data_IF_452461551532
#
_entry.id   IF_452461551532
#
_cell.length_a   1.000
_cell.length_b   1.000
_cell.length_c   1.000
_cell.angle_alpha   90.00
_cell.angle_beta   90.00
_cell.angle_gamma   90.00
#
_symmetry.space_group_name_H-M   'P 1'
#
loop_
_entity.id
_entity.type
_entity.pdbx_description
1 polymer ?
#
# COMPACT_ATOMS: atom_id res chain seq x y z
N UNK A 1 28.36 -10.87 3.52
CA UNK A 1 27.60 -10.98 2.22
C UNK A 1 26.67 -9.63 2.49
N UNK A 2 26.57 -8.83 1.59
CA UNK A 2 25.60 -7.86 1.60
C UNK A 2 24.95 -7.17 0.61
N UNK A 3 23.34 -8.29 0.94
CA UNK A 3 22.32 -7.74 -0.18
C UNK A 3 22.08 -6.39 -0.45
N UNK A 4 21.38 -5.63 -1.63
CA UNK A 4 21.25 -4.15 -1.47
C UNK A 4 19.85 -4.13 -1.34
N UNK A 5 19.12 -2.96 -0.72
CA UNK A 5 17.97 -3.04 -0.48
C UNK A 5 16.54 -2.68 -2.35
N UNK A 6 16.06 -2.82 -2.39
CA UNK A 6 14.44 -2.48 -3.37
C UNK A 6 14.09 -1.12 -3.54
N UNK A 7 13.89 -0.60 -4.14
CA UNK A 7 13.81 0.60 -4.30
C UNK A 7 12.48 0.92 -3.60
N UNK A 8 11.71 0.52 -3.00
CA UNK A 8 10.49 0.59 -2.01
C UNK A 8 10.80 0.31 -0.70
N UNK A 9 12.09 -0.27 -0.56
CA UNK A 9 12.29 -1.12 0.72
C UNK A 9 12.43 0.13 1.84
N UNK A 10 11.81 -0.08 2.79
CA UNK A 10 12.10 0.40 4.28
C UNK A 10 12.54 -0.42 5.19
N UNK A 11 13.22 0.75 6.01
CA UNK A 11 14.07 -0.45 7.28
C UNK A 11 12.85 0.39 8.16
N UNK A 12 12.47 -0.90 8.72
CA UNK A 12 11.27 -1.39 10.40
C UNK A 12 11.77 -0.79 10.98
N UNK A 13 11.57 0.44 11.72
CA UNK A 13 11.79 0.86 13.36
C UNK A 13 10.64 1.15 13.84
N UNK A 14 10.85 1.31 15.48
CA UNK A 14 9.54 1.06 16.21
C UNK A 14 9.50 3.41 15.82
N UNK A 15 8.78 3.83 16.03
CA UNK A 15 8.13 5.26 16.28
C UNK A 15 8.91 5.70 17.67
N UNK A 16 9.54 6.75 17.95
CA UNK A 16 10.34 6.94 18.98
C UNK A 16 8.85 7.92 19.94
N UNK A 17 8.18 8.73 19.00
CA UNK A 17 6.85 9.17 20.06
C UNK A 17 5.64 8.87 18.85
N UNK A 18 4.33 9.91 19.90
CA UNK A 18 3.23 9.81 19.22
C UNK A 18 3.41 10.76 17.93
N UNK A 19 4.00 11.51 17.99
CA UNK A 19 4.32 12.58 16.60
C UNK A 19 4.37 11.83 15.19
N UNK A 20 5.85 11.18 15.87
CA UNK A 20 6.45 10.15 14.63
C UNK A 20 5.46 9.32 13.89
N UNK A 21 4.88 8.64 14.94
CA UNK A 21 3.74 7.80 14.79
C UNK A 21 2.95 8.16 13.83
N UNK A 22 2.05 8.79 14.10
CA UNK A 22 1.15 9.74 13.35
C UNK A 22 1.59 10.37 11.59
N UNK A 23 2.75 10.79 11.57
CA UNK A 23 3.09 11.55 10.70
C UNK A 23 3.58 9.73 9.63
N UNK A 24 4.27 9.18 10.37
CA UNK A 24 4.30 7.75 9.48
C UNK A 24 2.98 7.10 8.88
N UNK A 25 2.31 7.12 9.51
CA UNK A 25 0.74 6.52 9.10
C UNK A 25 0.16 6.90 8.06
N UNK A 26 0.52 8.81 8.13
CA UNK A 26 -0.55 9.57 7.31
C UNK A 26 0.68 9.56 5.69
N UNK A 27 1.34 9.52 5.95
CA UNK A 27 2.49 9.36 4.66
C UNK A 27 2.67 7.94 4.40
N UNK A 28 2.24 6.75 4.67
CA UNK A 28 1.74 5.61 4.04
C UNK A 28 0.42 5.52 3.44
N UNK A 29 -0.35 6.03 4.05
CA UNK A 29 -1.95 6.03 3.68
C UNK A 29 -1.69 7.24 2.11
N UNK A 30 -0.65 8.20 2.13
CA UNK A 30 -0.86 9.33 1.11
C UNK A 30 -0.34 8.93 0.22
N UNK A 31 0.93 7.66 0.24
CA UNK A 31 1.55 6.87 -0.71
C UNK A 31 0.83 6.15 -1.31
N UNK A 32 -0.07 5.35 -0.57
CA UNK A 32 -0.94 4.29 -1.25
C UNK A 32 -1.87 4.85 -2.05
N UNK A 33 -2.75 6.22 -1.56
CA UNK A 33 -3.75 6.75 -2.26
C UNK A 33 -3.27 7.35 -3.53
N UNK A 34 -1.71 7.85 -3.65
CA UNK A 34 -0.87 7.78 -4.95
C UNK A 34 -0.93 6.37 -6.07
N UNK A 35 -0.91 5.81 -5.06
CA UNK A 35 -0.40 4.49 -6.06
C UNK A 35 -1.68 4.22 -6.65
N UNK A 36 -2.79 4.19 -6.01
CA UNK A 36 -4.53 3.94 -6.88
C UNK A 36 -4.77 4.88 -7.60
N UNK A 37 -4.05 5.91 -7.56
CA UNK A 37 -4.73 7.63 -8.23
C UNK A 37 -3.99 7.43 -9.50
N UNK A 38 -3.11 6.32 -10.07
CA UNK A 38 -2.51 6.77 -11.70
C UNK A 38 -3.40 6.39 -12.94
N UNK A 39 -3.04 6.18 -13.95
CA UNK A 39 -3.78 6.90 -14.87
C UNK A 39 -4.32 5.03 -15.39
N UNK A 40 -5.06 4.42 -13.90
CA UNK A 40 -5.19 2.93 -14.64
C UNK A 40 -6.60 2.86 -15.67
N UNK A 41 -6.60 2.29 -16.54
CA UNK A 41 -7.08 1.77 -17.59
C UNK A 41 -7.84 0.69 -16.71
N UNK A 42 -8.93 -0.27 -16.88
CA UNK A 42 -10.09 -0.67 -15.97
C UNK A 42 -9.68 -2.15 -15.63
N UNK A 43 -8.51 -2.35 -15.63
CA UNK A 43 -7.65 -3.67 -15.63
C UNK A 43 -7.44 -3.99 -13.66
N UNK A 44 -6.73 -2.63 -13.28
CA UNK A 44 -6.18 -3.49 -12.48
C UNK A 44 -6.80 -2.68 -10.86
N UNK A 45 -8.27 -2.20 -10.78
CA UNK A 45 -8.89 -2.37 -9.84
C UNK A 45 -9.77 -3.62 -9.73
N UNK A 46 -9.90 -4.51 -10.34
CA UNK A 46 -10.11 -5.60 -10.28
C UNK A 46 -9.60 -6.79 -9.05
N UNK A 47 -9.06 -6.54 -8.63
CA UNK A 47 -7.88 -6.95 -7.02
C UNK A 47 -8.61 -6.48 -6.09
N UNK A 48 -9.32 -5.47 -5.98
CA UNK A 48 -9.42 -5.07 -4.94
C UNK A 48 -11.13 -5.21 -4.88
N UNK A 49 -11.47 -5.49 -5.03
CA UNK A 49 -13.10 -5.83 -5.17
C UNK A 49 -13.30 -7.42 -5.08
N UNK A 50 -12.41 -8.27 -5.22
CA UNK A 50 -13.02 -9.93 -5.18
C UNK A 50 -12.32 -10.54 -4.30
N UNK A 51 -12.98 -9.60 -2.98
CA UNK A 51 -12.93 -10.64 -1.77
C UNK A 51 -14.57 -10.70 -0.92
N UNK A 52 -15.55 -11.12 -1.92
CA UNK A 52 -17.05 -11.50 -1.80
C UNK A 52 -16.73 -13.31 -2.28
N UNK A 53 -17.00 -13.95 -1.52
CA UNK A 53 -17.21 -15.80 -1.21
C UNK A 53 -18.38 -15.25 -2.02
N UNK A 54 -18.87 -16.12 -2.98
CA UNK A 54 -20.23 -16.10 -3.04
C UNK A 54 -20.96 -15.49 -4.27
N UNK A 55 -20.43 -15.31 -5.12
CA UNK A 55 -21.60 -14.94 -6.21
C UNK A 55 -21.53 -15.39 -7.61
N UNK A 56 -22.33 -16.19 -7.88
CA UNK A 56 -22.25 -17.55 -9.27
C UNK A 56 -22.80 -16.13 -10.29
N UNK A 57 -21.83 -16.67 -11.02
CA UNK A 57 -22.07 -16.38 -12.46
C UNK A 57 -23.75 -17.52 -13.42
N UNK A 58 -24.80 -16.59 -13.52
CA UNK A 58 -25.93 -17.17 -14.61
C UNK A 58 -25.55 -16.54 -15.22
#
# INVERSE_FOLDING_TARGET
MTINPTFLAQRTRSSLNWGDARYRVLKSYREWLRAVSGPLNSSSITFATWSVPGQWVV
#
